data_IF_986130934355
#
_entry.id   IF_986130934355
#
_cell.length_a   1.000
_cell.length_b   1.000
_cell.length_c   1.000
_cell.angle_alpha   90.00
_cell.angle_beta   90.00
_cell.angle_gamma   90.00
#
_symmetry.space_group_name_H-M   'P 1'
#
loop_
_entity.id
_entity.type
_entity.pdbx_description
1 polymer ?
#
# COMPACT_ATOMS: atom_id res chain seq x y z
N UNK A 1 -13.32 -19.24 0.42
CA UNK A 1 -13.73 -18.67 -0.52
C UNK A 1 -13.08 -19.27 -1.55
N UNK A 2 -14.53 -20.41 -2.28
CA UNK A 2 -13.32 -20.72 -3.88
C UNK A 2 -13.38 -19.23 -4.86
N UNK A 3 -12.39 -19.17 -5.01
CA UNK A 3 -12.42 -18.41 -6.52
C UNK A 3 -12.54 -19.05 -7.66
N UNK A 4 -13.24 -19.90 -7.61
CA UNK A 4 -13.86 -20.94 -8.94
C UNK A 4 -15.09 -20.28 -8.82
N UNK A 5 -15.02 -20.23 -10.44
CA UNK A 5 -16.44 -20.08 -10.75
C UNK A 5 -17.18 -21.01 -11.09
N UNK A 6 -18.93 -21.26 -10.81
CA UNK A 6 -19.82 -22.04 -11.43
C UNK A 6 -19.84 -21.51 -12.85
N UNK A 7 -20.19 -22.58 -14.03
CA UNK A 7 -20.43 -22.71 -14.82
C UNK A 7 -21.80 -21.32 -15.12
N UNK A 8 -22.83 -21.51 -14.39
CA UNK A 8 -23.57 -20.42 -14.58
C UNK A 8 -22.98 -19.18 -14.56
N UNK A 9 -21.92 -19.12 -13.40
CA UNK A 9 -21.29 -17.51 -13.01
C UNK A 9 -20.60 -17.12 -14.74
N UNK A 10 -19.67 -18.54 -14.86
CA UNK A 10 -18.97 -18.15 -16.20
C UNK A 10 -19.99 -17.96 -17.08
N UNK A 11 -21.17 -18.37 -17.83
CA UNK A 11 -21.97 -17.90 -18.81
C UNK A 11 -22.43 -16.86 -18.53
N UNK A 12 -22.91 -15.97 -17.24
CA UNK A 12 -22.85 -14.54 -16.71
C UNK A 12 -22.18 -13.72 -17.43
N UNK A 13 -21.04 -13.89 -16.66
CA UNK A 13 -19.92 -12.87 -17.08
C UNK A 13 -19.44 -13.15 -18.89
N UNK A 14 -19.68 -13.98 -19.58
CA UNK A 14 -19.35 -14.41 -20.78
C UNK A 14 -20.36 -13.39 -21.74
N UNK A 15 -21.26 -13.35 -21.38
CA UNK A 15 -22.85 -12.31 -21.45
C UNK A 15 -22.32 -11.17 -21.88
N UNK A 16 -21.68 -11.10 -20.44
CA UNK A 16 -21.79 -9.05 -19.74
C UNK A 16 -20.78 -8.70 -20.94
N UNK A 17 -19.52 -9.72 -20.75
CA UNK A 17 -18.16 -9.01 -21.89
C UNK A 17 -18.77 -9.34 -23.05
N UNK A 18 -19.24 -10.10 -23.60
CA UNK A 18 -19.69 -10.06 -24.78
C UNK A 18 -21.01 -8.71 -25.53
N UNK A 19 -21.56 -8.37 -24.48
CA UNK A 19 -22.47 -7.22 -24.30
C UNK A 19 -21.41 -5.81 -24.57
N UNK A 20 -20.75 -5.57 -23.61
CA UNK A 20 -19.73 -4.83 -23.16
C UNK A 20 -19.33 -4.44 -24.84
N UNK A 21 -18.17 -5.62 -25.36
CA UNK A 21 -17.43 -5.37 -26.63
C UNK A 21 -18.35 -5.30 -27.71
N UNK A 22 -19.63 -5.95 -28.02
CA UNK A 22 -20.11 -5.70 -29.43
C UNK A 22 -20.99 -4.18 -29.58
N UNK A 23 -21.78 -3.98 -28.04
CA UNK A 23 -22.64 -2.92 -28.26
C UNK A 23 -22.52 -1.54 -26.84
N UNK A 24 -21.03 -1.77 -26.79
CA UNK A 24 -20.63 -1.16 -26.05
C UNK A 24 -21.11 -0.41 -24.62
N UNK A 25 -22.31 -1.15 -24.29
CA UNK A 25 -22.79 -0.97 -23.08
C UNK A 25 -23.55 -1.95 -22.19
N UNK A 26 -23.38 -2.32 -21.02
CA UNK A 26 -23.46 -3.58 -19.83
C UNK A 26 -25.02 -3.81 -20.30
N UNK A 27 -25.40 -5.34 -20.28
CA UNK A 27 -26.20 -5.67 -19.97
C UNK A 27 -27.43 -5.05 -18.58
N UNK A 28 -28.06 -4.78 -18.38
CA UNK A 28 -29.15 -4.76 -17.04
C UNK A 28 -29.64 -6.24 -16.77
N UNK A 29 -30.13 -5.86 -15.31
CA UNK A 29 -30.26 -7.31 -14.68
C UNK A 29 -31.17 -8.18 -15.35
N UNK A 30 -32.32 -7.08 -15.86
CA UNK A 30 -33.35 -8.04 -16.62
C UNK A 30 -33.06 -8.78 -17.91
N UNK A 31 -32.00 -8.32 -18.98
CA UNK A 31 -31.58 -8.60 -19.78
C UNK A 31 -30.56 -9.64 -19.63
N UNK A 32 -29.81 -10.05 -18.72
CA UNK A 32 -28.80 -10.95 -17.91
C UNK A 32 -29.96 -12.01 -17.96
N UNK A 33 -31.56 -12.24 -17.40
CA UNK A 33 -32.08 -12.77 -16.47
C UNK A 33 -32.99 -13.77 -17.70
N UNK A 34 -33.32 -12.54 -18.77
CA UNK A 34 -33.90 -13.17 -20.10
C UNK A 34 -32.74 -13.93 -20.67
N UNK A 35 -31.63 -13.60 -20.69
CA UNK A 35 -30.57 -14.71 -21.56
C UNK A 35 -30.09 -15.81 -21.07
N UNK A 36 -29.83 -15.59 -19.99
CA UNK A 36 -29.71 -16.96 -18.72
C UNK A 36 -30.98 -17.88 -18.80
N UNK A 37 -32.14 -17.52 -18.91
CA UNK A 37 -33.22 -18.25 -18.20
C UNK A 37 -33.61 -18.37 -16.74
N UNK A 38 -33.50 -16.61 -16.37
CA UNK A 38 -33.46 -16.88 -14.74
C UNK A 38 -34.77 -16.35 -14.62
N UNK A 39 -35.43 -16.49 -13.41
CA UNK A 39 -36.98 -16.39 -13.61
C UNK A 39 -37.57 -14.99 -12.77
N UNK A 40 -36.00 -14.51 -12.41
CA UNK A 40 -36.20 -12.84 -11.27
C UNK A 40 -34.89 -12.32 -11.46
N UNK A 41 -35.26 -11.07 -11.25
CA UNK A 41 -34.36 -10.29 -11.13
C UNK A 41 -33.39 -10.61 -9.68
N UNK A 42 -33.67 -11.31 -8.67
CA UNK A 42 -33.53 -11.44 -7.31
C UNK A 42 -32.28 -12.52 -7.67
N UNK A 43 -32.97 -13.54 -8.23
CA UNK A 43 -31.96 -14.63 -9.00
C UNK A 43 -30.58 -14.40 -9.75
N UNK A 44 -30.71 -13.43 -10.47
CA UNK A 44 -29.68 -12.73 -11.05
C UNK A 44 -28.79 -11.95 -10.34
N UNK A 45 -29.21 -10.86 -9.58
CA UNK A 45 -29.00 -10.02 -8.40
C UNK A 45 -27.91 -11.32 -7.27
N UNK A 46 -28.22 -12.29 -7.37
CA UNK A 46 -27.53 -13.21 -6.25
C UNK A 46 -25.94 -13.45 -6.95
N UNK A 47 -26.12 -13.91 -8.32
CA UNK A 47 -25.09 -14.38 -8.87
C UNK A 47 -23.69 -13.53 -9.74
N UNK A 48 -24.77 -12.47 -9.98
CA UNK A 48 -23.88 -10.95 -9.85
C UNK A 48 -23.24 -10.75 -8.59
N UNK A 49 -23.79 -10.30 -7.60
CA UNK A 49 -23.53 -10.28 -6.44
C UNK A 49 -21.45 -10.87 -6.07
N UNK A 50 -22.03 -12.60 -6.53
CA UNK A 50 -21.39 -13.30 -6.04
C UNK A 50 -20.21 -13.14 -7.31
N UNK A 51 -20.13 -12.86 -8.16
CA UNK A 51 -19.47 -12.03 -9.10
C UNK A 51 -18.20 -11.15 -8.34
N UNK A 52 -19.47 -9.97 -8.08
CA UNK A 52 -18.18 -9.23 -7.71
C UNK A 52 -17.61 -9.35 -6.36
N UNK A 53 -18.15 -10.56 -5.25
CA UNK A 53 -17.67 -10.54 -4.65
C UNK A 53 -16.20 -11.85 -4.61
N UNK A 54 -16.06 -12.25 -5.76
CA UNK A 54 -14.60 -12.90 -6.34
C UNK A 54 -14.18 -11.97 -7.15
N UNK A 55 -14.13 -10.52 -7.37
CA UNK A 55 -13.53 -9.56 -7.74
C UNK A 55 -13.69 -9.78 -9.43
N UNK A 56 -14.58 -10.09 -10.16
CA UNK A 56 -14.90 -10.12 -11.56
C UNK A 56 -15.31 -9.41 -12.19
N UNK A 57 -16.28 -8.43 -11.40
CA UNK A 57 -16.77 -7.46 -11.77
C UNK A 57 -17.22 -6.10 -10.94
N UNK A 58 -17.62 -4.85 -10.94
CA UNK A 58 -18.54 -4.31 -10.12
C UNK A 58 -19.66 -3.70 -10.22
N UNK A 59 -20.67 -3.79 -9.24
CA UNK A 59 -21.93 -2.77 -9.40
C UNK A 59 -21.73 -1.49 -8.60
N UNK A 60 -22.14 -0.55 -9.85
CA UNK A 60 -22.64 0.92 -9.76
C UNK A 60 -23.65 0.91 -8.41
N UNK A 61 -23.65 1.30 -8.01
CA UNK A 61 -25.31 1.36 -6.97
C UNK A 61 -26.12 2.21 -7.57
N UNK A 62 -27.43 2.38 -8.17
CA UNK A 62 -28.14 3.42 -8.51
C UNK A 62 -27.87 3.87 -9.80
N UNK A 63 -27.54 2.48 -10.83
CA UNK A 63 -27.15 2.55 -12.03
C UNK A 63 -27.73 1.49 -12.87
N UNK A 64 -28.71 2.09 -13.96
CA UNK A 64 -29.22 0.57 -14.48
C UNK A 64 -28.66 0.06 -15.32
N UNK A 65 -27.77 0.53 -15.86
CA UNK A 65 -26.56 -0.57 -16.63
C UNK A 65 -25.13 -0.53 -15.54
N UNK A 66 -24.86 -0.17 -14.62
CA UNK A 66 -23.66 -0.27 -13.36
C UNK A 66 -23.12 -1.20 -13.86
N UNK A 67 -23.14 -2.31 -14.30
CA UNK A 67 -21.88 -3.46 -14.17
C UNK A 67 -21.00 -3.53 -14.88
N UNK A 68 -19.45 -3.24 -14.47
CA UNK A 68 -18.67 -2.88 -14.92
C UNK A 68 -17.65 -4.28 -14.53
N UNK A 69 -16.67 -4.70 -16.23
CA UNK A 69 -15.89 -5.81 -15.92
C UNK A 69 -14.54 -4.94 -14.80
N UNK A 70 -14.28 -6.00 -14.09
CA UNK A 70 -13.14 -5.52 -13.37
C UNK A 70 -11.76 -6.21 -14.48
N UNK A 71 -10.78 -4.90 -14.87
CA UNK A 71 -10.13 -5.05 -15.69
C UNK A 71 -8.58 -5.11 -14.72
N UNK A 72 -7.80 -5.47 -15.63
CA UNK A 72 -6.53 -5.84 -15.51
C UNK A 72 -6.00 -4.77 -14.55
N UNK A 73 -6.06 -3.47 -15.37
CA UNK A 73 -5.95 -2.67 -14.27
C UNK A 73 -6.75 -2.12 -12.91
N UNK A 74 -7.76 -2.72 -12.99
CA UNK A 74 -8.54 -2.38 -11.77
C UNK A 74 -7.91 -3.59 -10.74
N UNK A 75 -7.48 -4.18 -11.10
CA UNK A 75 -6.62 -5.81 -10.48
C UNK A 75 -5.49 -4.81 -9.60
N UNK A 76 -5.12 -4.27 -10.33
CA UNK A 76 -3.92 -3.82 -10.37
C UNK A 76 -4.17 -2.58 -9.31
N UNK A 77 -4.85 -1.96 -9.63
CA UNK A 77 -5.53 -0.27 -8.37
C UNK A 77 -5.84 -1.04 -7.38
N UNK A 78 -6.66 -2.04 -6.93
CA UNK A 78 -7.16 -2.94 -5.64
C UNK A 78 -5.91 -3.11 -4.91
N UNK A 79 -4.48 -3.74 -5.62
CA UNK A 79 -3.22 -3.77 -4.63
C UNK A 79 -2.30 -2.58 -4.61
N UNK A 80 -2.98 -1.44 -5.23
CA UNK A 80 -2.12 -0.12 -5.18
C UNK A 80 -2.78 0.42 -3.80
N UNK A 81 -1.79 1.28 -3.33
CA UNK A 81 -1.78 2.36 -2.21
C UNK A 81 -1.08 3.37 -2.26
N UNK A 82 -1.68 4.62 -2.33
CA UNK A 82 -0.99 5.97 -2.30
C UNK A 82 -0.05 6.46 -1.13
N UNK A 83 0.78 6.41 -1.12
CA UNK A 83 1.43 6.94 0.13
C UNK A 83 2.21 7.90 -0.32
N UNK A 84 1.99 9.11 1.02
CA UNK A 84 3.05 10.52 0.52
C UNK A 84 5.10 10.45 0.92
N UNK A 85 5.29 10.43 -0.16
CA UNK A 85 6.87 10.88 0.22
C UNK A 85 6.86 12.31 0.42
N UNK A 86 7.83 12.00 2.03
CA UNK A 86 8.16 13.01 2.78
C UNK A 86 9.58 13.46 2.46
N UNK A 87 9.70 14.70 2.03
CA UNK A 87 10.93 14.84 1.79
C UNK A 87 11.96 15.50 3.00
N UNK A 88 13.07 16.49 3.03
CA UNK A 88 13.51 16.65 3.78
C UNK A 88 12.93 17.26 4.93
N UNK A 89 13.84 16.40 6.30
CA UNK A 89 13.04 16.70 7.91
C UNK A 89 13.24 18.05 7.85
N UNK A 90 12.65 19.40 8.04
CA UNK A 90 13.27 20.34 8.47
C UNK A 90 13.34 20.30 10.31
N UNK A 91 13.93 20.99 11.47
CA UNK A 91 13.44 21.42 12.65
C UNK A 91 11.93 21.90 12.62
N UNK A 92 11.51 21.28 13.93
CA UNK A 92 10.16 21.95 14.54
C UNK A 92 8.84 21.78 14.29
N UNK A 93 8.83 21.11 12.83
CA UNK A 93 7.27 20.77 12.13
C UNK A 93 7.27 19.36 12.30
N UNK A 94 5.62 19.20 12.80
CA UNK A 94 5.38 17.80 12.66
C UNK A 94 5.69 16.28 10.91
N UNK A 95 5.88 15.51 11.50
CA UNK A 95 6.45 14.83 10.06
C UNK A 95 5.31 14.80 8.85
N UNK A 96 4.25 15.20 9.18
CA UNK A 96 3.13 14.95 8.32
C UNK A 96 2.36 16.43 7.81
N UNK A 97 3.13 17.76 8.05
CA UNK A 97 2.81 19.10 7.68
C UNK A 97 2.54 18.88 6.28
N UNK A 98 1.95 19.06 5.53
CA UNK A 98 2.13 19.43 4.16
C UNK A 98 3.22 19.81 3.04
N UNK A 99 3.76 20.97 3.77
CA UNK A 99 5.06 21.75 3.33
C UNK A 99 6.13 20.85 3.71
N UNK A 100 6.03 19.61 3.69
CA UNK A 100 7.01 18.24 3.63
C UNK A 100 6.56 17.00 2.55
N UNK A 101 5.62 17.11 2.73
CA UNK A 101 5.18 16.18 1.44
C UNK A 101 5.62 16.82 -0.46
N UNK A 102 6.51 16.36 -0.93
CA UNK A 102 6.92 16.16 -2.15
C UNK A 102 5.84 16.02 -3.37
N UNK A 103 5.15 14.59 -2.97
CA UNK A 103 4.51 13.97 -3.87
C UNK A 103 3.35 13.18 -3.40
N UNK A 104 2.99 12.67 -3.70
CA UNK A 104 2.23 10.95 -3.23
C UNK A 104 2.88 10.34 -4.39
N UNK A 105 2.85 9.36 -4.13
CA UNK A 105 3.33 8.08 -5.14
C UNK A 105 2.28 6.56 -5.11
N UNK A 106 1.65 6.70 -6.00
CA UNK A 106 0.82 4.96 -6.00
C UNK A 106 1.84 3.90 -6.35
N UNK A 107 1.63 2.97 -5.26
CA UNK A 107 2.41 1.56 -5.26
C UNK A 107 1.56 0.61 -4.61
N UNK A 108 2.39 -0.66 -5.26
CA UNK A 108 1.89 -2.18 -5.08
C UNK A 108 1.86 -2.29 -3.58
N UNK A 109 1.05 -2.72 -3.00
CA UNK A 109 1.11 -3.31 -1.65
C UNK A 109 2.61 -4.74 -1.23
N UNK A 110 2.55 -5.81 -2.39
CA UNK A 110 3.36 -6.46 -1.93
C UNK A 110 4.32 -6.18 -1.89
N UNK A 111 4.83 -5.06 -2.50
CA UNK A 111 6.58 -4.73 -2.60
C UNK A 111 6.92 -4.34 -1.11
N UNK A 112 6.38 -4.39 -0.27
CA UNK A 112 6.48 -4.34 1.25
C UNK A 112 6.23 -5.27 2.19
N UNK A 113 6.87 -5.61 3.05
CA UNK A 113 6.57 -6.69 3.93
C UNK A 113 6.02 -6.50 4.71
N UNK A 114 5.92 -5.06 5.28
CA UNK A 114 4.56 -4.23 6.16
C UNK A 114 4.14 -3.16 5.67
N UNK A 115 2.68 -2.94 5.49
CA UNK A 115 2.30 -1.94 5.02
C UNK A 115 2.76 -0.71 5.10
N UNK A 116 3.29 0.57 4.65
CA UNK A 116 3.80 1.68 4.88
C UNK A 116 2.86 2.80 5.13
N UNK A 117 2.67 3.33 5.92
CA UNK A 117 2.23 4.49 6.13
C UNK A 117 2.90 6.00 5.70
N UNK A 118 3.90 5.85 5.18
CA UNK A 118 4.62 6.99 4.31
C UNK A 118 6.05 6.51 3.78
N UNK A 119 6.33 7.37 2.87
CA UNK A 119 7.42 7.09 2.01
C UNK A 119 8.68 7.91 2.60
N UNK A 120 10.08 8.00 2.82
CA UNK A 120 11.33 9.31 2.87
C UNK A 120 12.39 8.86 2.03
N UNK A 121 12.81 9.98 1.33
CA UNK A 121 13.89 9.65 0.87
C UNK A 121 15.51 9.52 1.42
N UNK A 122 15.76 8.53 1.39
CA UNK A 122 16.97 8.28 2.32
C UNK A 122 18.37 9.41 1.72
N UNK A 123 18.72 9.83 2.55
CA UNK A 123 20.25 10.75 2.49
C UNK A 123 20.92 10.26 3.05
N UNK A 124 22.65 9.49 2.56
CA UNK A 124 23.76 9.00 2.54
C UNK A 124 23.96 7.58 2.98
N UNK A 125 24.71 6.70 3.40
CA UNK A 125 25.47 5.92 3.09
C UNK A 125 25.04 4.62 3.89
N UNK A 126 24.43 5.48 5.59
CA UNK A 126 24.93 5.18 6.40
C UNK A 126 24.50 3.61 7.05
N UNK A 127 23.31 3.32 5.88
CA UNK A 127 22.84 1.58 6.45
C UNK A 127 23.13 0.74 4.87
N UNK A 128 23.98 0.86 4.02
CA UNK A 128 24.46 0.54 2.62
C UNK A 128 24.73 -0.94 3.01
N UNK A 129 25.47 -1.43 4.19
CA UNK A 129 25.59 -2.88 4.11
C UNK A 129 23.74 -3.94 4.43
N UNK A 130 22.99 -3.06 4.83
CA UNK A 130 21.84 -3.26 4.71
C UNK A 130 20.90 -3.26 3.37
N UNK A 131 21.57 -3.08 2.55
CA UNK A 131 21.04 -2.80 1.18
C UNK A 131 20.56 -1.56 0.58
N UNK A 132 20.81 -0.75 1.89
CA UNK A 132 19.92 0.94 1.93
C UNK A 132 20.87 2.14 1.24
N UNK A 133 20.48 2.22 0.24
CA UNK A 133 21.58 3.34 -0.57
C UNK A 133 21.05 4.80 -0.39
N UNK A 134 22.12 5.25 -0.67
CA UNK A 134 21.89 7.42 -1.06
C UNK A 134 20.54 6.91 -2.02
N UNK A 135 19.60 8.21 -1.88
CA UNK A 135 18.24 8.15 -3.04
C UNK A 135 17.50 7.18 -2.82
N UNK A 136 17.69 5.69 -2.08
CA UNK A 136 16.40 4.85 -2.11
C UNK A 136 15.33 5.79 -1.62
N UNK A 137 14.13 5.14 -1.75
CA UNK A 137 12.53 5.71 -1.54
C UNK A 137 12.18 4.07 -0.12
N UNK A 138 12.35 4.66 0.60
CA UNK A 138 12.19 3.96 2.10
C UNK A 138 10.97 3.92 2.42
N UNK A 139 9.80 2.70 2.60
CA UNK A 139 8.61 2.51 3.13
C UNK A 139 8.70 2.40 4.76
N UNK A 140 7.82 3.57 5.41
CA UNK A 140 8.12 3.43 6.62
C UNK A 140 6.46 3.23 7.54
N UNK A 141 6.66 1.98 8.32
CA UNK A 141 5.26 1.62 9.28
C UNK A 141 5.25 2.46 10.04
N UNK A 142 4.09 3.62 10.30
CA UNK A 142 4.40 4.37 11.57
C UNK A 142 3.78 3.62 12.53
N UNK A 143 4.54 3.45 13.77
CA UNK A 143 4.60 2.80 15.25
C UNK A 143 5.75 3.54 16.16
N UNK A 144 5.35 3.68 17.10
CA UNK A 144 6.17 3.85 18.39
C UNK A 144 7.37 2.78 18.61
N UNK A 145 6.86 1.54 18.46
CA UNK A 145 6.66 0.55 19.07
C UNK A 145 8.17 -0.41 18.19
N UNK A 146 8.94 -1.02 19.21
CA UNK A 146 9.98 -1.58 17.86
C UNK A 146 11.04 -2.54 18.79
N UNK A 147 11.14 -3.48 18.11
CA UNK A 147 12.42 -4.18 18.93
C UNK A 147 13.54 -4.42 18.80
N UNK A 148 14.33 -4.60 19.73
CA UNK A 148 15.84 -4.74 19.20
C UNK A 148 16.47 -5.53 18.07
N UNK A 149 17.07 -5.22 16.95
CA UNK A 149 17.42 -5.71 16.08
C UNK A 149 16.72 -5.24 14.56
N UNK A 150 15.44 -4.23 14.65
CA UNK A 150 14.76 -3.70 14.05
C UNK A 150 15.48 -2.81 13.34
N UNK A 151 15.54 -2.46 11.89
CA UNK A 151 15.85 -1.10 11.11
C UNK A 151 14.16 -0.30 11.17
N UNK A 152 14.75 0.97 12.01
CA UNK A 152 13.56 1.61 12.53
C UNK A 152 14.11 3.19 11.89
N UNK A 153 13.01 3.68 11.64
CA UNK A 153 12.93 5.51 11.70
C UNK A 153 13.03 5.95 12.51
N UNK A 154 14.03 6.71 12.95
CA UNK A 154 13.73 7.49 14.22
C UNK A 154 14.18 9.01 14.22
N UNK A 155 13.31 9.65 15.37
CA UNK A 155 13.84 11.53 15.17
C UNK A 155 15.00 11.22 16.57
N UNK A 156 16.02 12.17 16.41
CA UNK A 156 16.89 12.33 17.12
C UNK A 156 17.34 13.50 17.79
N UNK A 157 17.34 14.33 18.75
CA UNK A 157 17.70 15.91 18.54
C UNK A 157 16.75 16.64 18.40
N UNK A 158 15.11 16.39 18.43
CA UNK A 158 14.06 17.44 18.06
C UNK A 158 13.68 17.13 16.38
N UNK A 159 14.98 16.95 15.77
CA UNK A 159 14.98 17.49 13.86
C UNK A 159 15.56 16.69 13.19
N UNK A 160 16.53 15.72 13.82
CA UNK A 160 17.40 14.91 12.86
C UNK A 160 16.05 13.25 12.45
N UNK A 161 16.07 13.28 11.53
CA UNK A 161 15.36 11.88 11.04
C UNK A 161 16.32 11.11 10.29
N UNK A 162 16.72 9.90 10.46
CA UNK A 162 17.77 8.65 10.41
C UNK A 162 16.88 7.59 10.38
N UNK A 163 17.70 6.61 9.58
CA UNK A 163 17.45 5.06 9.69
C UNK A 163 18.41 4.70 10.33
N UNK A 164 17.96 3.34 11.20
CA UNK A 164 19.20 3.17 11.84
C UNK A 164 18.78 1.67 12.16
N UNK A 165 19.47 0.52 12.57
CA UNK A 165 19.75 -0.73 13.30
C UNK A 165 19.08 -0.36 14.74
N UNK A 166 18.06 -0.78 15.53
CA UNK A 166 17.24 -0.34 17.21
C UNK A 166 18.50 -1.69 17.79
N UNK A 167 19.68 -1.17 18.57
CA UNK A 167 19.58 -1.80 19.57
C UNK A 167 19.32 -1.25 20.88
N UNK A 168 18.82 -2.25 21.34
CA UNK A 168 17.96 -2.01 23.08
C UNK A 168 18.34 -3.16 23.93
N UNK A 169 18.87 -3.17 24.87
CA UNK A 169 18.64 -3.94 25.72
C UNK A 169 18.85 -3.67 27.13
N UNK A 170 17.97 -4.03 28.35
CA UNK A 170 17.65 -3.18 29.13
C UNK A 170 17.61 -1.67 29.19
N UNK A 171 18.44 -0.61 29.97
CA UNK A 171 18.12 0.56 29.90
C UNK A 171 18.45 1.02 28.27
N UNK A 172 19.57 0.39 28.02
CA UNK A 172 20.40 0.71 26.73
C UNK A 172 20.24 0.87 25.78
N UNK A 173 20.05 2.10 24.71
CA UNK A 173 19.20 2.49 23.03
C UNK A 173 20.62 2.96 22.52
N UNK A 174 20.45 2.43 21.38
CA UNK A 174 21.73 2.71 20.57
C UNK A 174 21.03 2.63 18.86
N UNK A 175 21.24 3.58 17.91
CA UNK A 175 21.42 3.81 17.11
C UNK A 175 22.91 3.49 16.16
N UNK A 176 22.32 1.66 15.61
CA UNK A 176 23.71 1.38 15.27
C UNK A 176 23.78 1.45 13.28
N UNK A 177 24.33 2.43 12.59
CA UNK A 177 24.73 2.27 11.29
C UNK A 177 25.24 0.98 11.09
N UNK A 178 24.81 0.59 9.43
CA UNK A 178 25.45 -0.87 8.95
C UNK A 178 26.18 -0.55 7.79
N UNK A 179 27.26 0.45 7.96
CA UNK A 179 28.30 1.00 7.15
C UNK A 179 29.54 1.48 7.87
N UNK A 180 30.86 1.12 7.03
CA UNK A 180 32.03 1.52 7.72
C UNK A 180 32.18 3.04 6.93
N UNK A 181 32.65 3.96 8.75
CA UNK A 181 32.91 5.05 8.38
C UNK A 181 32.15 5.92 9.49
N UNK A 182 30.79 5.20 9.81
CA UNK A 182 29.28 6.16 10.57
C UNK A 182 29.98 5.51 11.98
N UNK A 183 29.65 6.59 12.87
CA UNK A 183 29.32 6.02 14.89
C UNK A 183 28.04 5.59 14.92
N UNK A 184 28.02 4.92 16.12
CA UNK A 184 26.60 4.74 16.55
C UNK A 184 26.17 6.27 17.19
N UNK A 185 24.76 6.07 17.25
CA UNK A 185 24.19 7.27 17.78
C UNK A 185 23.37 6.88 19.11
N UNK A 186 23.89 7.05 20.06
CA UNK A 186 23.31 6.93 21.46
C UNK A 186 22.31 8.33 22.06
N UNK A 187 20.74 8.05 21.90
CA UNK A 187 20.05 9.34 22.12
C UNK A 187 20.89 9.15 23.34
N UNK A 188 20.28 11.08 23.55
CA UNK A 188 20.81 11.53 25.50
C UNK A 188 19.33 11.23 25.55
N UNK A 189 18.54 10.71 27.29
CA UNK A 189 17.87 10.56 27.91
C UNK A 189 16.94 11.78 27.92
N UNK A 190 17.72 13.44 27.65
CA UNK A 190 17.19 14.47 27.14
C UNK A 190 17.25 14.74 26.31
N UNK A 191 17.29 14.48 25.06
CA UNK A 191 17.18 14.36 24.03
C UNK A 191 15.55 14.18 23.48
N UNK A 192 15.02 15.25 22.27
CA UNK A 192 14.01 14.35 21.97
C UNK A 192 13.82 13.13 20.70
N UNK A 193 14.29 12.39 21.32
CA UNK A 193 14.07 10.90 20.95
C UNK A 193 13.00 10.38 20.60
N UNK A 194 12.44 9.87 19.34
CA UNK A 194 11.27 9.28 19.17
C UNK A 194 11.75 7.76 17.74
N UNK A 195 11.02 6.57 18.26
CA UNK A 195 10.53 6.09 17.34
C UNK A 195 9.40 6.37 16.16
N UNK A 196 9.61 6.87 14.94
CA UNK A 196 8.86 7.02 14.28
C UNK A 196 7.82 6.02 13.55
N UNK A 197 8.80 4.26 13.28
CA UNK A 197 8.09 3.62 12.59
C UNK A 197 9.02 2.99 12.56
N UNK A 198 8.83 1.80 11.41
CA UNK A 198 9.71 0.17 11.30
C UNK A 198 9.88 0.57 9.71
N UNK A 199 11.10 -0.35 8.67
CA UNK A 199 11.43 -0.42 7.71
C UNK A 199 10.25 -0.98 7.38
N UNK A 200 9.54 -1.32 6.18
CA UNK A 200 8.56 -1.70 5.33
C UNK A 200 9.46 -2.16 4.26
N UNK A 201 10.49 -1.87 3.49
CA UNK A 201 10.79 -1.80 2.10
C UNK A 201 11.17 -0.81 1.86
N UNK A 202 12.09 -0.83 0.74
CA UNK A 202 12.28 0.07 -0.08
C UNK A 202 12.03 -0.09 -1.68
N UNK A 203 12.35 1.11 -2.40
CA UNK A 203 12.08 1.57 -3.93
C UNK A 203 13.49 2.02 -4.06
N UNK A 204 13.96 1.46 -5.57
CA UNK A 204 14.75 2.16 -5.83
C UNK A 204 14.69 2.41 -7.79
N UNK A 205 14.93 3.29 -7.86
CA UNK A 205 14.89 4.09 -9.44
C UNK A 205 16.21 3.59 -9.69
N UNK A 206 16.20 3.37 -11.55
CA UNK A 206 17.23 3.48 -12.26
C UNK A 206 17.69 4.18 -12.58
#
# INVERSE_FOLDING_TARGET
>A
MSLQLTSRQSNILDFIRDRLEHAGQAPTLEEIGQAMGLPNVSAVLKHVRSLEAKGRLVIEPNRSRGIRLVTATDALDADTMELPLVGRIAAGEPLFSESRIERTLRVSRWLFRLPPDYLVRVVGDSMRAEGILDQDIVGVHATPVARHGQVVAARVGGDRFTIKRLYWQGDVIRLLPNSSGYQPIDPDPTDDFAIEGLFAGLLRGS
#
